data_IF_272624328137
#
_entry.id   IF_272624328137
#
_cell.length_a   1.000
_cell.length_b   1.000
_cell.length_c   1.000
_cell.angle_alpha   90.00
_cell.angle_beta   90.00
_cell.angle_gamma   90.00
#
_symmetry.space_group_name_H-M   'P 1'
#
loop_
_entity.id
_entity.type
_entity.pdbx_description
1 polymer ?
#
# COMPACT_ATOMS: atom_id res chain seq x y z
N UNK A 1 -4.58 4.46 -18.42
CA UNK A 1 -3.63 3.79 -16.88
C UNK A 1 -4.59 2.78 -15.85
N UNK A 2 -5.50 2.92 -15.59
CA UNK A 2 -6.36 2.01 -14.58
C UNK A 2 -6.52 0.36 -15.87
N UNK A 3 -6.38 0.71 -16.84
CA UNK A 3 -6.15 -0.87 -17.82
C UNK A 3 -4.99 -1.27 -17.53
N UNK A 4 -3.96 -0.64 -17.80
CA UNK A 4 -2.23 -0.71 -17.40
C UNK A 4 -1.80 -1.58 -15.89
N UNK A 5 -2.96 -0.88 -14.74
CA UNK A 5 -2.75 -1.53 -13.74
C UNK A 5 -3.68 -2.44 -13.42
N UNK A 6 -4.49 -2.72 -13.73
CA UNK A 6 -5.69 -4.36 -13.68
C UNK A 6 -4.48 -5.25 -14.50
N UNK A 7 -4.13 -4.48 -15.93
CA UNK A 7 -2.92 -5.82 -16.73
C UNK A 7 -2.28 -6.25 -15.58
N UNK A 8 -0.97 -5.51 -14.83
CA UNK A 8 -0.07 -5.46 -14.38
C UNK A 8 -0.65 -6.62 -12.85
N UNK A 9 -1.75 -6.76 -12.30
CA UNK A 9 -2.42 -7.39 -11.29
C UNK A 9 -2.99 -8.66 -11.60
N UNK A 10 -3.67 -8.93 -12.87
CA UNK A 10 -4.11 -10.41 -13.26
C UNK A 10 -2.96 -10.67 -14.04
N UNK A 11 -1.72 -10.27 -14.36
CA UNK A 11 -0.50 -10.88 -14.67
C UNK A 11 0.47 -11.05 -13.63
N UNK A 12 0.23 -10.58 -12.67
CA UNK A 12 0.91 -10.12 -11.02
C UNK A 12 2.19 -11.60 -11.51
N UNK A 13 1.16 -13.09 -10.93
CA UNK A 13 2.28 -14.19 -11.08
C UNK A 13 3.53 -14.38 -12.29
N UNK A 14 3.16 -13.83 -13.30
CA UNK A 14 4.60 -14.17 -14.01
C UNK A 14 5.35 -13.04 -13.59
N UNK A 15 4.86 -11.93 -13.55
CA UNK A 15 5.59 -10.76 -13.31
C UNK A 15 6.52 -10.87 -12.27
N UNK A 16 6.08 -11.21 -11.01
CA UNK A 16 7.02 -11.69 -9.78
C UNK A 16 7.60 -12.45 -9.76
N UNK A 17 7.80 -13.31 -11.29
CA UNK A 17 8.73 -14.56 -11.61
C UNK A 17 10.30 -13.82 -12.03
N UNK A 18 9.86 -13.01 -12.47
CA UNK A 18 11.08 -11.96 -13.20
C UNK A 18 11.49 -10.63 -12.43
N UNK A 19 11.56 -10.83 -11.46
CA UNK A 19 11.86 -9.47 -9.84
C UNK A 19 12.72 -7.92 -10.85
N UNK A 20 13.45 -8.52 -11.54
CA UNK A 20 14.62 -6.86 -12.36
C UNK A 20 13.35 -6.19 -13.32
N UNK A 21 12.45 -6.92 -14.06
CA UNK A 21 11.13 -6.62 -14.47
C UNK A 21 10.11 -6.27 -14.02
N UNK A 22 9.91 -6.41 -12.98
CA UNK A 22 8.94 -6.41 -12.03
C UNK A 22 9.10 -5.07 -11.28
N UNK A 23 10.10 -4.81 -10.69
CA UNK A 23 10.91 -3.92 -10.26
C UNK A 23 11.03 -2.47 -10.78
N UNK A 24 11.36 -2.42 -12.22
CA UNK A 24 11.01 -1.57 -13.23
C UNK A 24 10.04 -1.29 -13.57
N UNK A 25 9.01 -1.69 -13.51
CA UNK A 25 7.46 -1.56 -13.71
C UNK A 25 7.05 -1.12 -12.86
N UNK A 26 7.09 -1.28 -11.63
CA UNK A 26 6.41 -1.04 -10.38
C UNK A 26 7.20 0.42 -10.13
N UNK A 27 8.71 0.84 -10.21
CA UNK A 27 8.98 2.41 -10.50
C UNK A 27 8.50 3.15 -10.94
N UNK A 28 8.19 2.82 -12.79
CA UNK A 28 8.28 3.49 -13.94
C UNK A 28 6.47 3.61 -13.33
N UNK A 29 5.76 3.09 -13.09
CA UNK A 29 4.19 3.20 -12.18
C UNK A 29 4.13 4.16 -11.61
N UNK A 30 5.12 4.45 -10.31
CA UNK A 30 5.60 5.25 -9.15
C UNK A 30 5.35 6.69 -9.66
N UNK A 31 6.95 6.52 -11.14
CA UNK A 31 7.08 7.91 -11.05
C UNK A 31 5.83 8.20 -12.32
N UNK A 32 5.07 7.36 -12.87
CA UNK A 32 4.08 7.91 -14.06
C UNK A 32 3.00 8.66 -12.49
N UNK A 33 2.70 7.82 -11.52
CA UNK A 33 1.42 8.07 -10.65
C UNK A 33 1.67 9.39 -10.37
N UNK A 34 3.02 9.73 -9.55
CA UNK A 34 3.12 10.90 -9.07
C UNK A 34 2.99 12.38 -9.78
N UNK A 35 3.47 12.42 -10.72
CA UNK A 35 3.92 13.33 -11.66
C UNK A 35 2.43 12.98 -12.56
N UNK A 36 1.66 12.50 -13.24
CA UNK A 36 0.94 12.07 -14.18
C UNK A 36 -1.04 12.53 -13.11
N UNK A 37 -0.80 11.47 -12.29
CA UNK A 37 -2.44 11.43 -11.83
C UNK A 37 -2.15 12.09 -10.26
N UNK A 38 -0.59 12.90 -9.75
CA UNK A 38 -0.53 13.92 -8.66
C UNK A 38 -0.19 15.02 -9.40
N UNK A 39 0.49 15.72 -10.00
CA UNK A 39 1.03 16.63 -10.45
C UNK A 39 0.22 17.54 -11.77
N UNK A 40 -0.43 16.74 -12.22
CA UNK A 40 -1.07 17.11 -13.18
C UNK A 40 -2.71 17.11 -13.46
N UNK A 41 -2.88 15.73 -13.34
CA UNK A 41 -4.69 15.40 -13.04
C UNK A 41 -4.72 16.12 -11.34
N UNK A 42 -4.31 16.31 -10.44
CA UNK A 42 -4.55 16.65 -8.85
C UNK A 42 -5.79 15.25 -8.47
N UNK A 43 -5.49 14.31 -9.14
CA UNK A 43 -6.32 13.27 -8.90
C UNK A 43 -5.98 12.59 -7.41
N UNK A 44 -5.54 13.24 -5.95
CA UNK A 44 -5.28 12.53 -5.06
C UNK A 44 -6.48 12.51 -4.23
N UNK A 45 -7.27 11.31 -4.01
CA UNK A 45 -8.19 11.26 -3.15
C UNK A 45 -7.76 11.52 -1.71
N UNK A 46 -8.66 12.13 -0.60
CA UNK A 46 -8.88 12.78 0.73
C UNK A 46 -9.82 11.41 1.39
N UNK A 47 -9.61 11.40 2.86
CA UNK A 47 -10.67 11.32 3.86
C UNK A 47 -11.92 11.86 3.49
N UNK A 48 -11.92 13.21 3.05
CA UNK A 48 -12.94 14.13 2.75
C UNK A 48 -13.68 13.48 1.62
N UNK A 49 -13.25 12.82 0.44
CA UNK A 49 -14.25 12.50 -0.53
C UNK A 49 -14.97 11.24 0.45
N UNK A 50 -14.33 10.58 1.02
CA UNK A 50 -15.01 9.21 1.71
C UNK A 50 -15.95 10.01 2.39
N UNK A 51 -15.72 11.02 3.42
CA UNK A 51 -16.80 11.53 3.98
C UNK A 51 -18.10 11.87 3.52
N UNK A 52 -18.06 12.83 2.27
CA UNK A 52 -18.83 13.27 1.73
C UNK A 52 -19.72 12.11 0.84
N UNK A 53 -18.75 11.09 0.44
CA UNK A 53 -19.80 9.92 -0.07
C UNK A 53 -20.90 9.25 0.91
N UNK A 54 -20.16 8.94 2.44
CA UNK A 54 -21.11 8.46 3.26
C UNK A 54 -22.07 9.60 3.76
N UNK A 55 -21.58 10.62 3.60
CA UNK A 55 -23.01 11.93 4.48
C UNK A 55 -23.83 11.58 3.01
N UNK A 56 -23.36 11.64 2.04
CA UNK A 56 -24.39 11.93 0.71
C UNK A 56 -25.34 10.73 0.98
N UNK A 57 -24.40 9.81 1.49
CA UNK A 57 -25.29 8.22 1.64
C UNK A 57 -26.94 8.37 2.57
N UNK A 58 -26.06 9.20 3.39
CA UNK A 58 -27.05 9.12 4.91
C UNK A 58 -28.34 10.40 4.76
N UNK A 59 -28.02 11.56 3.72
CA UNK A 59 -28.93 12.77 3.65
C UNK A 59 -30.07 12.88 2.14
N UNK A 60 -28.91 11.47 1.41
CA UNK A 60 -30.33 11.83 -0.17
C UNK A 60 -29.05 12.02 -0.84
N UNK A 61 -28.96 10.66 -1.46
CA UNK A 61 -27.78 10.58 -2.47
C UNK A 61 -28.37 11.25 -4.07
N UNK A 62 -27.78 11.86 -4.64
CA UNK A 62 -27.64 13.33 -5.71
C UNK A 62 -26.56 12.92 -6.30
N UNK A 63 -27.15 11.94 -6.93
CA UNK A 63 -25.65 11.68 -8.66
C UNK A 63 -25.21 13.24 -8.79
N UNK A 64 -25.70 14.39 -9.20
CA UNK A 64 -25.29 15.95 -10.12
C UNK A 64 -23.80 15.99 -9.01
N UNK A 65 -23.44 15.78 -7.83
CA UNK A 65 -22.47 16.60 -6.89
C UNK A 65 -21.49 15.46 -7.49
N UNK A 66 -21.64 13.83 -8.01
CA UNK A 66 -20.50 13.40 -8.37
C UNK A 66 -19.85 13.43 -9.51
N UNK A 67 -20.83 13.74 -10.40
CA UNK A 67 -20.97 13.94 -12.19
C UNK A 67 -19.99 15.50 -12.04
N UNK A 68 -19.76 16.22 -11.38
CA UNK A 68 -18.96 17.45 -11.38
C UNK A 68 -17.72 17.55 -11.92
N UNK A 69 -16.78 16.42 -11.28
CA UNK A 69 -15.49 16.27 -11.57
C UNK A 69 -15.11 14.66 -12.00
N UNK A 70 -15.42 14.37 -13.63
CA UNK A 70 -15.77 13.26 -13.81
C UNK A 70 -14.62 12.95 -13.89
N UNK A 71 -13.39 13.10 -13.71
CA UNK A 71 -11.89 12.73 -13.85
C UNK A 71 -11.83 11.88 -12.02
N UNK A 72 -12.49 12.48 -11.05
CA UNK A 72 -12.32 12.07 -9.51
C UNK A 72 -13.91 10.75 -9.64
N UNK A 73 -14.41 10.77 -10.04
CA UNK A 73 -15.55 9.59 -10.29
C UNK A 73 -15.44 8.60 -10.76
N UNK A 74 -14.22 8.53 -12.40
CA UNK A 74 -14.14 7.47 -12.65
C UNK A 74 -12.90 6.92 -12.10
N UNK A 75 -11.87 8.03 -11.03
CA UNK A 75 -11.03 7.11 -9.92
C UNK A 75 -11.89 6.28 -8.93
N UNK A 76 -12.79 6.99 -8.48
CA UNK A 76 -13.58 6.85 -7.38
C UNK A 76 -14.34 4.99 -7.47
N UNK A 77 -14.42 5.20 -9.10
CA UNK A 77 -15.46 3.53 -9.27
C UNK A 77 -14.17 2.68 -9.49
N UNK A 78 -13.22 3.14 -10.25
CA UNK A 78 -11.64 2.27 -10.79
C UNK A 78 -11.30 1.92 -8.74
N UNK A 79 -11.27 2.95 -7.94
CA UNK A 79 -10.67 2.55 -6.39
C UNK A 79 -11.83 2.07 -5.84
N UNK A 80 -12.76 1.91 -5.84
CA UNK A 80 -13.94 1.01 -5.26
C UNK A 80 -14.26 -0.73 -6.14
N UNK A 81 -13.81 -0.28 -7.41
CA UNK A 81 -14.06 -1.89 -7.61
C UNK A 81 -12.42 -2.42 -7.15
N UNK A 82 -11.14 -1.83 -7.04
CA UNK A 82 -9.72 -2.53 -6.68
C UNK A 82 -9.96 -2.78 -5.36
N UNK A 83 -10.76 -1.78 -4.40
CA UNK A 83 -10.92 -2.62 -2.99
C UNK A 83 -11.57 -3.79 -2.63
N UNK A 84 -12.82 -3.84 -3.67
CA UNK A 84 -13.67 -4.71 -3.67
C UNK A 84 -13.01 -5.87 -3.96
N UNK A 85 -11.99 -6.28 -4.93
CA UNK A 85 -11.54 -7.01 -5.93
C UNK A 85 -10.08 -7.97 -4.95
N UNK A 86 -9.33 -6.50 -4.54
CA UNK A 86 -7.93 -7.09 -4.31
C UNK A 86 -7.63 -6.38 -2.87
N UNK A 87 -8.45 -5.28 -2.13
CA UNK A 87 -8.66 -5.13 -1.09
C UNK A 87 -7.89 -3.51 -1.40
N UNK A 88 -7.60 -2.46 -0.20
CA UNK A 88 -7.01 -1.52 -0.33
C UNK A 88 -5.60 -1.41 -0.56
N UNK A 89 -5.20 -2.19 -0.53
CA UNK A 89 -3.66 -2.31 -0.56
C UNK A 89 -3.16 -2.07 -2.06
N UNK A 90 -3.53 -1.79 -3.04
CA UNK A 90 -3.64 -1.60 -3.83
C UNK A 90 -3.56 -0.32 -5.04
N UNK A 91 -4.70 0.56 -4.46
CA UNK A 91 -4.58 1.95 -4.31
C UNK A 91 -3.52 2.69 -3.41
N UNK A 92 -3.44 2.01 -2.16
CA UNK A 92 -1.69 2.67 -1.16
C UNK A 92 -0.73 2.20 -1.90
N UNK A 93 -0.47 1.28 -2.56
CA UNK A 93 0.89 1.01 -3.33
C UNK A 93 0.98 1.21 -4.58
N UNK A 94 -0.10 1.46 -5.31
CA UNK A 94 0.40 1.85 -7.30
C UNK A 94 -0.39 3.19 -7.37
N UNK A 95 -1.54 3.71 -6.65
CA UNK A 95 -2.45 4.57 -7.40
C UNK A 95 -2.29 5.80 -6.30
N UNK A 96 -1.55 5.78 -5.35
CA UNK A 96 -1.50 7.45 -4.51
C UNK A 96 -0.43 7.87 -4.43
N UNK A 97 -0.85 9.03 -5.24
CA UNK A 97 0.72 9.92 -5.61
C UNK A 97 1.44 10.37 -4.23
N UNK A 98 0.96 10.88 -2.87
CA UNK A 98 1.60 10.87 -2.17
C UNK A 98 2.09 9.56 -1.54
N UNK A 99 1.84 8.24 -1.77
CA UNK A 99 2.55 7.18 -1.27
C UNK A 99 3.83 6.37 -2.15
N UNK A 100 3.42 7.13 -3.36
CA UNK A 100 4.49 7.00 -4.62
C UNK A 100 5.23 7.92 -4.16
N UNK A 101 5.31 9.20 -3.87
CA UNK A 101 6.23 10.16 -3.58
C UNK A 101 7.32 9.85 -2.41
N UNK A 102 6.36 9.24 -1.19
CA UNK A 102 7.42 8.73 0.15
C UNK A 102 7.95 7.36 -0.11
N UNK A 103 7.53 6.62 -1.34
CA UNK A 103 8.34 5.10 -1.40
C UNK A 103 9.62 6.06 -2.69
N UNK A 104 9.52 6.67 -3.62
CA UNK A 104 10.25 7.17 -4.41
C UNK A 104 11.60 7.87 -3.70
N UNK A 105 11.15 8.57 -2.39
CA UNK A 105 12.42 9.22 -1.92
C UNK A 105 12.99 8.56 -0.84
N UNK A 106 12.25 7.04 -0.02
CA UNK A 106 13.00 6.26 0.35
C UNK A 106 13.84 5.22 -0.38
N UNK A 107 13.28 4.89 -1.45
CA UNK A 107 14.14 4.43 -2.31
C UNK A 107 15.42 5.14 -2.88
N UNK A 108 15.56 6.40 -2.93
CA UNK A 108 16.81 7.07 -3.38
C UNK A 108 17.68 7.34 -1.93
N UNK A 109 17.38 7.29 -0.67
CA UNK A 109 17.91 7.06 0.65
C UNK A 109 18.89 5.99 0.46
N UNK A 110 17.65 5.19 0.44
CA UNK A 110 18.25 3.65 0.47
C UNK A 110 19.75 3.67 -0.81
N UNK A 111 19.45 4.13 -1.66
CA UNK A 111 20.66 4.20 -2.70
C UNK A 111 21.67 4.81 -2.63
N UNK A 112 21.68 6.20 -1.53
CA UNK A 112 22.39 6.91 -1.16
C UNK A 112 23.38 6.24 0.56
N UNK A 113 22.70 4.79 0.89
CA UNK A 113 22.58 4.40 2.38
C UNK A 113 22.67 4.89 3.28
N UNK A 114 21.35 5.97 3.44
CA UNK A 114 21.24 6.51 4.41
C UNK A 114 20.81 5.10 4.95
N UNK A 115 21.00 5.12 6.57
CA UNK A 115 20.35 4.14 7.82
C UNK A 115 18.88 3.85 7.64
N UNK A 116 18.39 2.59 7.57
CA UNK A 116 17.08 2.89 7.82
C UNK A 116 16.69 1.98 9.35
N UNK A 117 15.85 2.64 9.85
CA UNK A 117 15.02 2.22 11.26
C UNK A 117 14.26 1.57 11.18
N UNK A 118 13.48 0.12 11.63
CA UNK A 118 12.39 -0.41 11.81
C UNK A 118 12.04 -0.35 13.27
N UNK A 119 10.67 -0.09 13.11
CA UNK A 119 10.11 -0.05 14.37
C UNK A 119 9.82 -1.42 14.95
N UNK A 120 10.34 -1.44 16.16
CA UNK A 120 10.17 -2.97 16.75
C UNK A 120 8.41 -3.60 16.46
N UNK A 121 8.05 -4.27 16.46
CA UNK A 121 6.77 -4.73 16.01
C UNK A 121 5.54 -5.13 16.89
N UNK A 122 5.91 -4.62 18.11
CA UNK A 122 5.14 -4.40 19.14
C UNK A 122 4.17 -3.03 19.50
N UNK A 123 5.64 -2.16 19.14
CA UNK A 123 4.91 -0.34 19.19
C UNK A 123 4.30 -0.47 17.71
N UNK A 124 5.04 -1.39 16.84
CA UNK A 124 4.35 -1.45 15.10
C UNK A 124 2.88 -1.52 15.66
N UNK A 125 2.67 -2.30 15.80
CA UNK A 125 1.23 -2.58 15.97
C UNK A 125 0.23 -1.95 17.10
N UNK A 126 0.41 -1.65 17.84
CA UNK A 126 0.05 -0.53 18.79
C UNK A 126 -0.12 0.83 18.13
N UNK A 127 0.64 1.49 17.46
CA UNK A 127 0.76 2.33 16.65
C UNK A 127 -0.31 2.15 15.34
N UNK A 128 -0.55 1.71 15.14
CA UNK A 128 -1.90 1.35 13.61
C UNK A 128 -2.93 2.14 14.43
N UNK A 129 -3.23 1.82 15.49
CA UNK A 129 -4.56 2.35 15.96
C UNK A 129 -4.74 3.75 15.43
N UNK A 130 -3.66 4.78 15.67
CA UNK A 130 -3.72 6.49 15.53
C UNK A 130 -4.31 6.46 14.53
N UNK A 131 -3.94 6.02 12.97
CA UNK A 131 -4.54 6.36 11.93
C UNK A 131 -5.99 6.25 12.21
N UNK A 132 -6.85 4.88 12.88
CA UNK A 132 -8.40 4.68 12.94
C UNK A 132 -9.11 4.94 13.98
N UNK A 133 -8.45 5.87 15.51
CA UNK A 133 -8.50 6.87 15.88
C UNK A 133 -8.85 8.04 15.20
N UNK A 134 -8.01 9.05 14.34
CA UNK A 134 -8.13 10.16 13.64
C UNK A 134 -9.50 9.69 12.65
N UNK A 135 -9.35 8.58 11.79
CA UNK A 135 -10.07 8.58 10.99
C UNK A 135 -12.07 8.39 11.90
N UNK A 136 -12.34 7.85 12.99
CA UNK A 136 -13.18 8.14 13.92
C UNK A 136 -13.64 9.47 14.27
N UNK A 137 -12.29 10.33 14.85
CA UNK A 137 -12.48 11.68 15.18
C UNK A 137 -12.87 12.62 13.76
N UNK A 138 -12.37 12.48 12.59
CA UNK A 138 -12.81 13.16 12.03
C UNK A 138 -14.30 12.42 11.29
N UNK A 139 -14.69 11.66 11.25
CA UNK A 139 -16.22 11.19 10.72
C UNK A 139 -17.27 11.45 12.31
N UNK A 140 -16.91 11.35 13.00
CA UNK A 140 -17.91 11.74 14.49
C UNK A 140 -17.86 13.45 14.18
N UNK A 141 -17.07 14.22 13.81
CA UNK A 141 -17.13 15.88 13.56
C UNK A 141 -18.38 16.05 12.05
N UNK A 142 -17.42 14.90 10.99
CA UNK A 142 -18.45 15.06 10.02
C UNK A 142 -20.18 14.91 10.06
N UNK A 143 -20.82 14.55 10.79
CA UNK A 143 -21.89 14.06 11.28
C UNK A 143 -22.64 15.41 11.89
N UNK A 144 -22.14 16.28 12.50
CA UNK A 144 -22.33 17.73 12.91
C UNK A 144 -21.79 18.54 11.92
N UNK A 145 -20.39 18.93 11.06
CA UNK A 145 -20.56 19.69 10.43
C UNK A 145 -19.51 19.33 9.71
N UNK A 146 -19.36 18.81 8.13
CA UNK A 146 -18.62 18.31 7.32
C UNK A 146 -17.74 19.80 6.97
N UNK A 147 -18.09 20.99 7.28
CA UNK A 147 -16.95 22.12 7.01
C UNK A 147 -15.96 22.07 7.95
N UNK A 148 -16.27 21.78 9.17
CA UNK A 148 -15.49 21.74 10.25
C UNK A 148 -14.51 20.30 10.02
N UNK A 149 -14.94 19.40 9.47
CA UNK A 149 -14.05 18.03 9.17
C UNK A 149 -13.20 18.15 7.86
N UNK A 150 -13.70 19.07 7.12
CA UNK A 150 -13.07 19.27 6.15
C UNK A 150 -11.55 20.39 6.64
N UNK A 151 -11.76 20.90 7.61
CA UNK A 151 -10.54 21.82 8.14
C UNK A 151 -10.08 20.88 8.98
N UNK A 152 -10.10 19.99 9.92
CA UNK A 152 -9.40 19.01 10.34
C UNK A 152 -8.96 18.02 9.66
N UNK A 153 -9.35 17.90 8.24
CA UNK A 153 -8.56 16.73 7.57
C UNK A 153 -7.21 17.30 6.98
N UNK A 154 -7.10 18.47 7.55
CA UNK A 154 -5.24 19.21 7.31
C UNK A 154 -4.06 18.17 8.35
N UNK A 155 -4.43 16.85 8.67
CA UNK A 155 -3.73 16.45 9.42
C UNK A 155 -3.51 15.67 8.10
N UNK A 156 -4.43 15.63 6.53
CA UNK A 156 -3.59 14.86 5.11
C UNK A 156 -2.61 15.83 4.82
N UNK A 157 -1.15 15.97 4.43
CA UNK A 157 -0.40 16.24 3.82
C UNK A 157 -0.41 16.18 2.35
N UNK A 158 -1.37 15.91 1.74
CA UNK A 158 -1.88 15.77 0.45
C UNK A 158 -2.32 16.92 -0.33
N UNK A 159 -2.82 17.76 0.68
CA UNK A 159 -3.44 19.08 -0.45
C UNK A 159 -1.78 19.79 -0.61
N UNK A 160 -1.15 19.60 0.09
CA UNK A 160 -0.16 20.79 0.58
C UNK A 160 0.91 20.41 -0.55
N UNK A 161 1.37 19.04 -0.36
CA UNK A 161 2.69 18.34 -1.66
C UNK A 161 2.28 18.14 -2.91
N UNK A 162 0.98 18.00 -3.17
CA UNK A 162 0.28 16.95 -3.93
C UNK A 162 -0.28 17.90 -5.10
N UNK A 163 -1.48 18.97 -4.04
CA UNK A 163 -2.39 20.13 -4.98
C UNK A 163 -1.93 21.04 -4.92
N UNK A 164 -1.25 21.55 -4.03
CA UNK A 164 -0.83 22.80 -4.42
C UNK A 164 1.02 23.50 -3.92
N UNK A 165 1.66 21.65 -4.42
CA UNK A 165 3.11 21.67 -4.46
C UNK A 165 3.96 22.57 -3.87
N UNK A 166 3.46 23.01 -2.32
CA UNK A 166 4.36 23.27 -1.25
C UNK A 166 4.12 24.68 -1.52
N UNK A 167 3.09 25.20 -2.18
CA UNK A 167 2.79 26.85 -2.34
C UNK A 167 1.57 26.88 -1.48
N UNK A 168 2.25 27.39 -0.17
CA UNK A 168 0.98 27.48 1.21
C UNK A 168 1.80 28.22 2.47
N UNK A 169 1.05 28.11 3.02
CA UNK A 169 1.91 28.66 5.11
C UNK A 169 2.57 27.81 5.36
N UNK A 170 3.30 28.42 5.95
CA UNK A 170 5.03 27.56 6.69
C UNK A 170 4.37 26.37 7.52
N UNK A 171 3.43 26.56 8.20
CA UNK A 171 2.91 25.91 9.39
C UNK A 171 2.75 24.37 8.33
N UNK A 172 2.05 24.11 7.37
CA UNK A 172 1.53 23.48 6.29
C UNK A 172 3.15 22.70 5.84
N UNK A 173 3.32 23.12 5.27
CA UNK A 173 4.63 23.40 4.21
C UNK A 173 6.08 22.20 5.41
N UNK A 174 5.91 23.21 6.40
CA UNK A 174 6.93 22.38 7.47
C UNK A 174 6.36 21.08 7.82
N UNK A 175 5.21 20.57 8.38
CA UNK A 175 4.08 19.39 8.50
C UNK A 175 5.02 18.01 7.05
N UNK A 176 4.30 18.75 6.20
CA UNK A 176 4.64 17.82 4.79
C UNK A 176 5.91 18.01 5.09
N UNK A 177 6.66 18.99 5.11
CA UNK A 177 8.44 18.28 4.60
C UNK A 177 8.90 17.56 6.06
N UNK A 178 8.57 17.20 7.43
CA UNK A 178 8.99 17.35 8.00
C UNK A 178 8.34 15.64 8.10
N UNK A 179 7.42 15.06 7.69
CA UNK A 179 6.97 13.74 7.44
C UNK A 179 7.76 13.08 5.93
N UNK A 180 8.61 14.03 5.30
CA UNK A 180 9.00 13.36 4.35
C UNK A 180 10.54 13.15 4.63
N UNK A 181 10.67 13.95 5.69
CA UNK A 181 12.17 13.88 6.28
C UNK A 181 12.13 12.55 7.03
N UNK A 182 11.07 12.22 7.86
CA UNK A 182 11.26 11.04 8.74
C UNK A 182 11.12 10.58 7.65
N UNK A 183 10.31 10.06 6.77
CA UNK A 183 10.41 8.74 5.56
C UNK A 183 11.63 9.07 5.10
N UNK A 184 13.11 9.85 4.95
CA UNK A 184 14.13 9.28 4.42
C UNK A 184 14.89 7.63 5.60
N UNK A 185 14.22 8.22 6.79
CA UNK A 185 15.21 7.09 7.63
C UNK A 185 13.47 5.71 7.78
N UNK A 186 12.58 6.38 7.99
CA UNK A 186 11.91 4.81 8.16
C UNK A 186 10.74 5.34 6.94
N UNK A 187 10.29 4.04 6.50
CA UNK A 187 9.43 3.79 5.33
C UNK A 187 8.10 4.06 5.76
N UNK A 188 7.61 4.93 4.89
CA UNK A 188 5.65 5.14 4.56
C UNK A 188 5.50 5.39 6.10
N UNK A 189 6.00 6.27 7.01
CA UNK A 189 5.81 6.70 8.43
C UNK A 189 4.18 7.09 8.31
N UNK A 190 3.58 7.70 7.24
CA UNK A 190 2.60 8.55 7.31
C UNK A 190 1.42 7.56 6.92
N UNK A 191 1.75 7.13 5.79
CA UNK A 191 0.87 6.22 5.49
C UNK A 191 0.67 4.47 6.09
N UNK A 192 1.54 4.27 7.21
CA UNK A 192 1.35 3.60 8.10
C UNK A 192 0.45 3.89 9.81
N UNK A 193 0.81 5.02 10.12
CA UNK A 193 0.18 5.30 11.32
C UNK A 193 -0.61 6.68 11.39
N UNK A 194 -0.61 7.53 10.06
CA UNK A 194 -1.51 8.39 10.22
C UNK A 194 -2.40 8.91 9.37
N UNK A 195 -2.33 7.99 8.27
CA UNK A 195 -3.88 8.41 6.85
C UNK A 195 -5.04 7.81 7.33
N UNK A 196 -5.55 8.87 7.59
CA UNK A 196 -7.06 8.27 7.98
C UNK A 196 -7.73 7.59 6.58
N UNK A 197 -7.72 8.20 5.39
CA UNK A 197 -8.02 7.43 4.18
C UNK A 197 -7.56 6.13 4.03
N UNK A 198 -6.34 5.83 4.41
CA UNK A 198 -5.73 4.70 4.37
C UNK A 198 -6.40 3.75 5.16
N UNK A 199 -7.01 3.83 6.81
CA UNK A 199 -7.70 3.72 7.88
C UNK A 199 -9.09 3.40 7.04
N UNK A 200 -10.04 4.43 6.30
CA UNK A 200 -11.14 4.06 6.19
C UNK A 200 -10.77 2.77 4.76
N UNK A 201 -10.00 3.08 4.11
CA UNK A 201 -10.31 1.94 2.84
C UNK A 201 -9.84 0.46 3.37
N UNK A 202 -9.33 0.48 4.43
CA UNK A 202 -9.05 -0.76 4.90
C UNK A 202 -10.34 -1.79 5.87
N UNK A 203 -11.53 -0.98 6.22
CA UNK A 203 -12.03 -1.52 6.28
C UNK A 203 -13.11 -2.26 5.21
N UNK A 204 -13.75 -1.82 4.11
CA UNK A 204 -13.74 -3.16 2.91
C UNK A 204 -13.00 -4.00 2.44
N UNK A 205 -11.60 -3.63 2.93
CA UNK A 205 -10.62 -5.09 2.66
C UNK A 205 -11.32 -6.34 3.34
N UNK A 206 -11.81 -6.56 4.58
CA UNK A 206 -12.43 -7.65 5.05
C UNK A 206 -13.40 -8.30 3.83
N UNK A 207 -13.68 -7.48 2.90
CA UNK A 207 -14.99 -7.64 1.42
C UNK A 207 -14.36 -8.22 0.78
N UNK A 208 -13.28 -8.28 0.66
CA UNK A 208 -12.04 -8.54 -0.83
C UNK A 208 -12.26 -10.03 -1.12
N UNK A 209 -12.67 -10.58 -2.29
CA UNK A 209 -13.18 -11.66 -3.47
C UNK A 209 -11.27 -12.25 -3.84
N UNK A 210 -10.42 -11.93 -3.67
CA UNK A 210 -9.67 -12.22 -4.41
C UNK A 210 -7.98 -12.52 -3.32
N UNK A 211 -7.62 -13.77 -2.55
CA UNK A 211 -6.21 -14.00 -1.97
C UNK A 211 -5.24 -14.39 -2.75
N UNK A 212 -4.54 -13.37 -3.50
CA UNK A 212 -3.25 -13.60 -4.49
C UNK A 212 -1.97 -13.44 -3.70
N UNK A 213 -1.88 -13.24 -2.49
CA UNK A 213 -0.57 -13.17 -1.78
C UNK A 213 -0.49 -14.72 -1.25
N UNK A 214 0.54 -15.50 -1.85
CA UNK A 214 1.11 -16.93 -1.76
C UNK A 214 2.18 -16.70 -0.25
N UNK A 215 1.77 -18.14 0.25
CA UNK A 215 2.43 -17.99 1.71
C UNK A 215 2.93 -19.78 1.59
N UNK A 216 4.25 -20.06 2.17
CA UNK A 216 4.40 -21.09 2.60
C UNK A 216 4.26 -22.18 4.05
N UNK A 217 4.33 -23.00 4.51
CA UNK A 217 3.98 -23.21 5.70
C UNK A 217 5.24 -22.94 6.46
N UNK A 218 6.26 -22.99 6.22
CA UNK A 218 7.87 -22.34 6.56
C UNK A 218 7.90 -21.06 6.97
N UNK A 219 7.10 -20.05 6.12
CA UNK A 219 7.10 -18.88 6.21
C UNK A 219 6.55 -18.27 7.67
N UNK A 220 7.58 -17.56 8.57
CA UNK A 220 7.29 -17.57 9.79
C UNK A 220 7.62 -18.17 10.79
N UNK A 221 8.09 -19.59 10.62
CA UNK A 221 8.57 -20.28 11.38
C UNK A 221 9.08 -21.40 10.65
N UNK A 222 10.30 -21.15 10.27
CA UNK A 222 11.57 -20.63 10.87
C UNK A 222 12.04 -19.12 9.51
N UNK A 223 11.43 -19.31 8.73
CA UNK A 223 11.84 -18.31 7.62
C UNK A 223 11.19 -16.70 8.13
N UNK A 224 11.80 -16.26 8.36
CA UNK A 224 11.60 -14.67 8.31
C UNK A 224 12.00 -13.19 7.51
N UNK A 225 12.09 -13.99 6.48
CA UNK A 225 12.68 -13.30 5.13
C UNK A 225 12.02 -11.90 4.77
N UNK A 226 10.86 -12.15 4.60
CA UNK A 226 10.02 -11.53 4.05
C UNK A 226 9.38 -10.56 5.07
N UNK A 227 9.26 -11.11 6.35
CA UNK A 227 8.71 -10.16 7.24
C UNK A 227 10.01 -8.87 7.20
N UNK A 228 11.32 -9.27 7.00
CA UNK A 228 12.25 -7.99 7.32
C UNK A 228 12.32 -7.34 6.36
N UNK A 229 11.96 -7.92 4.76
CA UNK A 229 11.83 -7.08 3.78
C UNK A 229 10.36 -6.45 3.58
N UNK A 230 9.31 -6.56 4.21
CA UNK A 230 8.39 -6.29 4.22
C UNK A 230 8.34 -4.20 4.66
N UNK A 231 8.13 -3.50 3.57
CA UNK A 231 8.63 -2.24 3.79
C UNK A 231 7.12 -1.58 4.67
N UNK A 232 5.96 -1.95 4.95
CA UNK A 232 4.87 -1.74 5.90
C UNK A 232 5.23 -2.30 7.21
N UNK A 233 5.83 -3.81 7.31
CA UNK A 233 5.82 -4.06 7.66
C UNK A 233 4.44 -5.23 8.38
N UNK A 234 3.55 -5.62 7.32
CA UNK A 234 2.69 -5.88 7.13
C UNK A 234 2.22 -7.44 7.21
N UNK A 235 3.22 -8.28 7.51
CA UNK A 235 3.69 -9.74 7.90
C UNK A 235 4.14 -9.74 9.22
N UNK A 236 3.68 -10.91 9.41
CA UNK A 236 3.32 -10.94 11.09
C UNK A 236 4.33 -11.97 11.63
N UNK A 237 4.92 -11.96 12.44
CA UNK A 237 6.63 -12.77 12.73
C UNK A 237 6.12 -14.60 12.65
N UNK A 238 4.43 -14.73 12.34
CA UNK A 238 4.29 -15.94 12.32
C UNK A 238 3.92 -16.37 10.72
N UNK A 239 4.64 -15.62 9.89
CA UNK A 239 4.53 -15.49 8.66
C UNK A 239 3.28 -15.03 8.04
N UNK A 240 1.55 -14.58 8.67
CA UNK A 240 0.72 -14.07 8.50
C UNK A 240 0.95 -12.52 8.18
N UNK A 241 -0.10 -12.57 6.53
CA UNK A 241 -0.22 -10.93 6.03
C UNK A 241 -1.17 -10.33 6.80
N UNK A 242 -1.43 -9.75 7.18
CA UNK A 242 -2.59 -8.45 7.38
C UNK A 242 -2.74 -7.36 6.16
N UNK A 243 -3.75 -8.10 5.74
CA UNK A 243 -4.32 -7.16 4.22
C UNK A 243 -4.80 -6.16 4.48
N UNK A 244 -5.01 -5.97 5.84
CA UNK A 244 -5.86 -4.54 6.50
C UNK A 244 -4.06 -3.13 5.78
N UNK A 245 -3.08 -3.75 6.27
CA UNK A 245 -1.73 -3.28 6.54
C UNK A 245 -1.44 -3.18 5.16
N UNK A 246 -1.21 -4.31 4.27
CA UNK A 246 -0.49 -4.52 3.20
C UNK A 246 -1.03 -3.07 2.08
N UNK A 247 0.46 -3.05 1.82
CA UNK A 247 0.50 -1.91 0.50
C UNK A 247 0.77 -2.49 -0.83
N UNK A 248 0.50 -3.86 -1.02
CA UNK A 248 0.52 -4.50 -2.28
C UNK A 248 1.66 -4.38 -3.35
N UNK A 249 3.13 -4.17 -2.68
CA UNK A 249 3.91 -3.66 -3.52
C UNK A 249 4.46 -4.80 -3.92
N UNK A 250 4.10 -6.53 -3.72
CA UNK A 250 4.45 -7.68 -4.65
C UNK A 250 5.89 -7.68 -3.85
N UNK A 251 7.13 -7.21 -3.25
CA UNK A 251 8.05 -7.67 -2.82
C UNK A 251 8.43 -9.35 -2.38
N UNK A 252 7.02 -9.39 -1.10
CA UNK A 252 7.52 -10.49 -0.73
C UNK A 252 6.78 -11.85 -1.84
N UNK A 253 6.21 -11.08 -2.66
CA UNK A 253 6.21 -12.34 -3.78
C UNK A 253 7.41 -12.06 -5.14
N UNK A 254 8.39 -11.54 -5.20
CA UNK A 254 9.19 -11.64 -6.00
C UNK A 254 10.58 -12.55 -5.05
N UNK A 255 10.36 -12.51 -3.88
CA UNK A 255 11.10 -13.09 -2.70
C UNK A 255 10.71 -14.59 -2.71
N UNK A 256 9.14 -15.01 -3.29
CA UNK A 256 8.91 -15.87 -2.97
C UNK A 256 9.21 -16.92 -4.04
N UNK A 257 9.04 -16.35 -5.31
CA UNK A 257 9.51 -17.21 -6.40
C UNK A 257 10.87 -16.92 -6.75
N UNK A 258 11.45 -16.39 -6.04
CA UNK A 258 13.35 -16.36 -6.52
C UNK A 258 13.51 -17.81 -5.58
N UNK A 259 14.60 -18.55 -6.25
CA UNK A 259 15.10 -19.53 -5.64
C UNK A 259 16.67 -19.64 -5.73
N UNK A 260 17.27 -18.39 -5.43
CA UNK A 260 18.09 -17.65 -4.76
C UNK A 260 18.30 -17.33 -3.38
N UNK A 261 16.89 -16.81 -3.56
CA UNK A 261 16.81 -15.88 -1.90
C UNK A 261 15.79 -16.85 -0.83
N UNK A 262 14.63 -17.74 -1.78
CA UNK A 262 13.36 -17.98 -0.95
C UNK A 262 14.62 -19.42 -0.17
N UNK A 263 14.42 -19.75 1.31
CA UNK A 263 15.15 -20.91 1.32
C UNK A 263 14.58 -22.10 1.19
N UNK A 264 12.93 -22.57 1.18
CA UNK A 264 12.65 -23.51 0.89
C UNK A 264 13.08 -23.73 -0.66
N UNK A 265 13.12 -23.26 -1.41
CA UNK A 265 13.47 -23.36 -2.97
C UNK A 265 14.63 -23.33 -3.14
N UNK A 266 15.81 -22.77 -2.42
CA UNK A 266 17.22 -23.17 -2.01
C UNK A 266 17.13 -24.12 -1.89
N UNK A 267 16.85 -24.86 -0.87
CA UNK A 267 17.04 -26.25 -0.42
C UNK A 267 16.85 -27.23 -0.97
N UNK A 268 15.01 -27.10 -2.06
CA UNK A 268 14.62 -27.56 -3.57
C UNK A 268 15.80 -27.32 -4.59
N UNK A 269 16.25 -26.85 -4.89
CA UNK A 269 17.31 -26.08 -5.75
C UNK A 269 18.24 -27.18 -5.65
N UNK A 270 19.04 -27.51 -4.60
CA UNK A 270 20.33 -27.69 -3.96
C UNK A 270 19.82 -29.50 -4.06
N UNK A 271 18.86 -30.06 -3.69
CA UNK A 271 18.32 -31.21 -3.49
C UNK A 271 17.98 -31.76 -5.42
N UNK A 272 17.89 -31.38 -5.97
CA UNK A 272 17.47 -31.09 -7.71
C UNK A 272 19.08 -31.48 -8.16
N UNK A 273 19.90 -30.50 -7.58
CA UNK A 273 21.62 -30.70 -7.96
C UNK A 273 22.22 -32.26 -7.57
N UNK A 274 22.04 -32.26 -6.37
CA UNK A 274 22.30 -33.58 -6.06
C UNK A 274 21.76 -35.14 -6.09
N UNK A 275 20.32 -34.66 -6.67
CA UNK A 275 19.54 -35.94 -6.63
C UNK A 275 19.54 -36.08 -8.60
N UNK A 276 20.37 -35.50 -9.13
CA UNK A 276 21.14 -35.54 -10.53
C UNK A 276 21.93 -37.22 -10.42
N UNK A 277 21.75 -38.00 -9.32
CA UNK A 277 22.91 -38.92 -9.18
C UNK A 277 21.68 -40.03 -8.16
N UNK A 278 20.06 -39.78 -7.78
CA UNK A 278 19.56 -40.61 -7.35
C UNK A 278 18.37 -40.53 -7.60
N UNK A 279 17.50 -41.84 -8.14
CA UNK A 279 16.02 -41.94 -8.07
C UNK A 279 14.97 -41.28 -7.21
N UNK A 280 14.52 -40.44 -6.89
CA UNK A 280 13.36 -40.13 -6.34
C UNK A 280 12.39 -38.73 -6.65
N UNK A 281 11.09 -39.06 -6.59
CA UNK A 281 10.17 -37.79 -6.90
C UNK A 281 9.50 -37.74 -6.35
N UNK A 282 10.20 -35.49 -6.59
CA UNK A 282 9.51 -34.82 -5.96
C UNK A 282 8.59 -34.18 -5.30
N UNK A 283 8.55 -34.32 -4.32
CA UNK A 283 7.52 -34.00 -3.09
C UNK A 283 6.71 -32.21 -3.43
N UNK A 284 5.42 -32.28 -3.77
CA UNK A 284 5.17 -31.08 -4.22
C UNK A 284 5.10 -30.02 -2.59
N UNK A 285 5.70 -29.18 -2.50
CA UNK A 285 5.68 -28.67 -1.28
C UNK A 285 4.18 -28.05 -1.48
N UNK A 286 3.33 -28.03 -0.60
CA UNK A 286 1.84 -27.52 -0.62
C UNK A 286 1.95 -26.33 -0.23
N UNK A 287 1.41 -25.42 -1.04
CA UNK A 287 1.22 -23.79 -0.79
C UNK A 287 -0.23 -23.63 -0.05
N UNK A 288 -0.25 -23.09 1.11
CA UNK A 288 -1.21 -22.85 1.97
C UNK A 288 -1.79 -21.14 1.49
N UNK A 289 -2.84 -21.41 1.09
CA UNK A 289 -3.26 -20.38 1.52
C UNK A 289 -3.66 -19.79 2.80
N UNK A 290 -3.87 -18.83 3.10
CA UNK A 290 -3.72 -18.49 4.63
C UNK A 290 -4.87 -17.15 4.67
N UNK A 291 -5.98 -17.72 4.68
CA UNK A 291 -7.27 -16.70 5.10
C UNK A 291 -7.22 -15.57 5.95
#
# INVERSE_FOLDING_TARGET
>A
MSAVLLFILFFQDWLVQKPKMMRWIRHGFLVYTLFFIGWYALGQLSIVNVLTFVNSLISGFKWETFLIDPIMFVLWAVVAGIVLLWGRAVYCGWLCPFGALQELINEIARKLKVPQYTVPFAWHERLWAIKYIILLVLFGISLESMATAERMAEVEPFKTAITLHFDRTWPFVTYAVLLLVVNIFTRKVYCRYLCPLGAALALPTKLRVFDWLKRRKECGNPCRLCDKECEVQAIHPDGHINYMECHYCLDCQMTYFDDHKCPPLIVKRRGKRRGHNAPGHPEEIPVVQVN
#
